data_IF_403230511312
#
_entry.id   IF_403230511312
#
_cell.length_a   1.000
_cell.length_b   1.000
_cell.length_c   1.000
_cell.angle_alpha   90.00
_cell.angle_beta   90.00
_cell.angle_gamma   90.00
#
_symmetry.space_group_name_H-M   'P 1'
#
loop_
_entity.id
_entity.type
_entity.pdbx_description
1 polymer ?
#
# COMPACT_ATOMS: atom_id res chain seq x y z
N UNK A 1 46.59 5.40 -25.79
CA UNK A 1 47.47 5.46 -25.06
C UNK A 1 47.30 6.88 -24.33
N UNK A 2 46.60 6.90 -23.06
CA UNK A 2 46.83 7.64 -22.19
C UNK A 2 46.29 6.74 -20.87
N UNK A 3 47.57 6.87 -20.30
CA UNK A 3 46.89 5.79 -18.75
C UNK A 3 45.91 6.69 -17.72
N UNK A 4 44.83 6.32 -17.71
CA UNK A 4 44.97 6.46 -15.85
C UNK A 4 45.52 6.19 -14.85
N UNK A 5 46.48 6.79 -14.26
CA UNK A 5 47.32 6.52 -13.29
C UNK A 5 46.55 6.14 -12.09
N UNK A 6 45.89 4.61 -11.91
CA UNK A 6 46.05 4.59 -10.61
C UNK A 6 46.91 4.62 -9.05
N UNK A 7 46.58 5.82 -8.45
CA UNK A 7 47.62 6.33 -7.49
C UNK A 7 47.66 5.46 -6.47
N UNK A 8 48.42 5.10 -5.85
CA UNK A 8 48.90 4.12 -4.50
C UNK A 8 48.06 4.94 -3.36
N UNK A 9 47.33 6.05 -3.15
CA UNK A 9 46.46 6.34 -2.38
C UNK A 9 45.21 5.86 -2.53
N UNK A 10 44.89 5.21 -4.17
CA UNK A 10 43.65 4.87 -3.98
C UNK A 10 43.18 3.26 -3.07
N UNK A 11 44.48 2.59 -3.29
CA UNK A 11 44.65 1.48 -2.85
C UNK A 11 44.33 1.49 -0.92
N UNK A 12 45.27 2.63 0.05
CA UNK A 12 45.14 3.00 0.76
C UNK A 12 43.89 3.47 1.61
N UNK A 13 43.22 4.13 0.72
CA UNK A 13 42.03 4.38 1.65
C UNK A 13 40.75 3.57 0.89
N UNK A 14 40.91 2.37 0.06
CA UNK A 14 39.51 1.44 -0.05
C UNK A 14 39.90 0.02 1.24
N UNK A 15 41.54 -0.18 1.69
CA UNK A 15 41.91 -0.84 2.70
C UNK A 15 41.19 -0.29 4.02
N UNK A 16 41.45 0.70 4.18
CA UNK A 16 40.83 2.03 5.01
C UNK A 16 39.14 1.80 5.11
N UNK A 17 38.56 1.80 4.02
CA UNK A 17 36.76 1.58 3.88
C UNK A 17 36.46 0.55 4.42
N UNK A 18 37.61 -0.19 4.22
CA UNK A 18 37.21 -2.09 4.45
C UNK A 18 37.83 -2.42 5.56
N UNK A 19 38.44 -1.68 6.48
CA UNK A 19 38.87 -2.02 7.88
C UNK A 19 37.61 -1.77 8.61
N UNK A 20 37.57 -0.04 8.15
CA UNK A 20 36.38 0.75 8.97
C UNK A 20 34.99 0.42 9.28
N UNK A 21 34.51 -0.68 7.74
CA UNK A 21 33.34 -1.63 7.99
C UNK A 21 33.28 -2.38 8.35
N UNK A 22 34.52 -3.38 8.65
CA UNK A 22 34.29 -4.33 9.59
C UNK A 22 34.36 -3.75 11.08
N UNK A 23 35.00 -2.54 11.45
CA UNK A 23 34.78 -2.52 12.63
C UNK A 23 33.36 -1.56 13.05
N UNK A 24 33.50 -0.43 12.32
CA UNK A 24 32.27 0.48 12.98
C UNK A 24 31.20 0.64 12.10
N UNK A 25 30.86 -0.21 10.98
CA UNK A 25 29.34 -0.55 10.18
C UNK A 25 29.07 1.19 9.77
N UNK A 26 29.94 2.30 10.10
CA UNK A 26 29.45 3.38 9.42
C UNK A 26 30.74 4.55 8.85
N UNK A 27 31.08 4.98 8.03
CA UNK A 27 31.91 5.97 8.13
C UNK A 27 31.37 7.72 7.37
N UNK A 28 32.05 8.99 7.67
CA UNK A 28 31.26 9.98 6.46
C UNK A 28 32.11 10.09 5.81
N UNK A 29 31.35 10.30 4.08
CA UNK A 29 32.08 10.76 2.95
C UNK A 29 31.90 11.99 2.78
N UNK A 30 33.18 13.13 3.07
CA UNK A 30 33.16 14.52 2.61
C UNK A 30 33.25 14.23 1.71
N UNK A 31 33.33 15.79 0.45
CA UNK A 31 33.47 15.60 -0.76
C UNK A 31 33.01 15.13 -2.23
N UNK A 32 31.90 14.56 -1.77
CA UNK A 32 30.87 13.96 -2.54
C UNK A 32 30.35 14.85 -3.73
N UNK A 33 31.18 15.93 -4.51
CA UNK A 33 30.71 16.48 -5.18
C UNK A 33 29.43 17.04 -6.11
N UNK A 34 28.49 16.60 -5.03
CA UNK A 34 26.96 17.42 -5.36
C UNK A 34 26.96 18.69 -5.30
N UNK A 35 26.65 19.41 -6.46
CA UNK A 35 26.74 21.04 -6.89
C UNK A 35 24.66 20.79 -6.45
N UNK A 36 24.30 21.37 -5.22
CA UNK A 36 22.65 21.81 -4.99
C UNK A 36 22.45 23.07 -6.10
N UNK A 37 21.43 22.36 -6.93
CA UNK A 37 20.59 23.86 -7.91
C UNK A 37 19.62 23.32 -7.33
N UNK A 38 18.49 24.15 -7.09
CA UNK A 38 16.68 24.06 -6.76
C UNK A 38 16.57 25.03 -8.24
N UNK A 39 15.68 24.74 -9.28
CA UNK A 39 15.24 25.26 -9.90
C UNK A 39 13.66 25.11 -9.35
N UNK A 40 12.80 26.45 -9.19
CA UNK A 40 11.52 26.65 -8.79
C UNK A 40 10.68 26.72 -10.44
N UNK A 41 10.30 25.81 -10.70
CA UNK A 41 9.41 26.27 -11.99
C UNK A 41 7.77 25.92 -11.25
N UNK A 42 7.64 27.25 -11.35
CA UNK A 42 5.97 27.57 -10.77
C UNK A 42 5.28 28.02 -12.45
N UNK A 43 4.46 27.05 -12.13
CA UNK A 43 3.30 27.49 -13.26
C UNK A 43 1.98 26.22 -13.84
N UNK A 44 0.92 26.44 -13.32
CA UNK A 44 0.09 25.31 -14.36
C UNK A 44 -1.45 24.82 -12.84
N UNK A 45 -2.11 24.58 -13.21
CA UNK A 45 -3.44 24.12 -12.15
C UNK A 45 -3.59 22.77 -11.85
N UNK A 46 -4.16 22.90 -10.64
CA UNK A 46 -4.06 21.55 -10.04
C UNK A 46 -2.94 21.33 -9.01
N UNK A 47 -2.95 21.82 -7.90
CA UNK A 47 -2.44 21.32 -6.66
C UNK A 47 -3.03 20.35 -6.19
N UNK A 48 -2.50 19.28 -6.46
CA UNK A 48 -2.31 18.14 -4.92
C UNK A 48 -1.96 18.93 -3.41
N UNK A 49 -3.38 19.15 -2.46
CA UNK A 49 -2.54 20.01 -1.74
C UNK A 49 -2.15 19.02 -0.27
N UNK A 50 -0.93 18.82 -0.63
CA UNK A 50 0.31 18.66 0.59
C UNK A 50 -0.25 17.68 1.92
N UNK A 51 0.01 16.48 2.19
CA UNK A 51 0.14 15.81 3.44
C UNK A 51 0.38 16.70 4.91
N UNK A 52 -1.00 16.82 5.56
CA UNK A 52 -0.70 17.68 6.85
C UNK A 52 -0.65 16.89 8.10
N UNK A 53 -1.22 15.59 8.00
CA UNK A 53 -2.02 15.14 8.97
C UNK A 53 -1.04 14.26 10.03
N UNK A 54 -0.01 13.60 9.25
CA UNK A 54 1.29 13.05 10.09
C UNK A 54 1.51 13.75 11.13
N UNK A 55 1.99 15.38 11.33
CA UNK A 55 2.69 15.80 11.98
C UNK A 55 1.24 16.09 13.73
N UNK A 56 0.06 16.36 13.19
CA UNK A 56 -0.93 16.40 13.73
C UNK A 56 -1.38 14.97 14.79
N UNK A 57 -0.38 14.05 14.77
CA UNK A 57 -1.30 13.09 15.38
C UNK A 57 -0.64 13.26 16.81
N UNK A 58 -1.22 11.98 17.43
CA UNK A 58 -0.43 12.56 19.22
C UNK A 58 1.36 11.82 18.48
N UNK A 59 1.92 12.38 19.70
CA UNK A 59 3.13 12.38 19.77
C UNK A 59 3.63 10.59 19.32
N UNK A 60 3.30 9.68 20.01
CA UNK A 60 3.31 8.39 20.47
C UNK A 60 3.15 7.89 19.43
N UNK A 61 1.59 7.72 18.47
CA UNK A 61 1.39 7.47 17.50
C UNK A 61 2.38 7.47 15.92
N UNK A 62 2.24 8.89 16.54
CA UNK A 62 3.21 9.51 14.93
C UNK A 62 4.72 8.94 15.01
N UNK A 63 5.24 8.31 16.44
CA UNK A 63 6.12 7.72 15.91
C UNK A 63 6.96 6.34 15.57
N UNK A 64 5.80 5.74 16.33
CA UNK A 64 5.60 4.28 16.07
C UNK A 64 5.40 4.33 14.94
N UNK A 65 4.08 4.58 13.80
CA UNK A 65 3.77 4.98 12.62
C UNK A 65 5.02 5.14 11.35
N UNK A 66 5.72 6.45 12.13
CA UNK A 66 6.17 6.15 10.75
C UNK A 66 7.91 5.93 10.68
N UNK A 67 8.14 4.94 12.05
CA UNK A 67 9.29 3.38 11.61
C UNK A 67 8.36 2.61 11.57
N UNK A 68 7.32 2.68 11.69
CA UNK A 68 6.32 0.87 10.85
C UNK A 68 6.15 1.43 9.74
N UNK A 69 6.23 2.20 9.01
CA UNK A 69 6.18 2.67 7.62
C UNK A 69 7.74 2.82 6.47
N UNK A 70 8.36 3.16 7.82
CA UNK A 70 9.87 2.58 6.82
C UNK A 70 10.33 1.58 6.94
N UNK A 71 9.35 0.36 7.71
CA UNK A 71 9.81 -0.86 7.82
C UNK A 71 9.14 -1.61 6.60
N UNK A 72 7.96 -1.09 6.24
CA UNK A 72 7.05 -1.70 5.46
C UNK A 72 7.84 -1.21 3.95
N UNK A 73 8.45 -0.04 3.88
CA UNK A 73 8.76 0.89 2.87
C UNK A 73 9.79 -0.55 2.68
N UNK A 74 10.84 -1.35 3.11
CA UNK A 74 12.06 -1.46 2.86
C UNK A 74 11.62 -3.24 2.28
N UNK A 75 10.51 -3.45 3.18
CA UNK A 75 9.79 -4.78 2.94
C UNK A 75 9.08 -5.10 1.61
N UNK A 76 8.19 -3.88 1.29
CA UNK A 76 7.80 -3.92 0.04
C UNK A 76 8.99 -3.91 -1.05
N UNK A 77 9.60 -3.18 -0.84
CA UNK A 77 10.68 -3.12 -2.26
C UNK A 77 11.32 -4.36 -2.12
N UNK A 78 11.85 -5.06 -1.10
CA UNK A 78 12.34 -6.19 -1.28
C UNK A 78 11.61 -7.15 -2.06
N UNK A 79 10.11 -7.43 -1.32
CA UNK A 79 9.01 -8.27 -1.95
C UNK A 79 8.87 -8.07 -3.73
N UNK A 80 8.86 -6.77 -4.27
CA UNK A 80 8.79 -5.94 -5.28
C UNK A 80 9.98 -6.79 -5.95
N UNK A 81 11.29 -6.73 -5.78
CA UNK A 81 12.13 -7.53 -6.42
C UNK A 81 12.22 -8.83 -6.48
N UNK A 82 11.97 -9.82 -5.58
CA UNK A 82 11.62 -11.06 -5.62
C UNK A 82 10.42 -11.59 -6.69
N UNK A 83 9.23 -10.77 -6.34
CA UNK A 83 8.46 -10.61 -7.56
C UNK A 83 8.96 -10.17 -9.14
N UNK A 84 10.02 -9.50 -9.22
CA UNK A 84 10.89 -9.18 -10.38
C UNK A 84 11.30 -10.73 -10.64
N UNK A 85 12.42 -10.87 -10.09
CA UNK A 85 12.91 -12.20 -10.17
C UNK A 85 11.85 -13.77 -10.43
N UNK A 86 10.67 -13.39 -10.03
CA UNK A 86 9.88 -14.86 -10.46
C UNK A 86 9.34 -14.44 -11.38
N UNK A 87 9.39 -13.26 -11.81
CA UNK A 87 8.48 -13.03 -13.27
C UNK A 87 9.44 -13.61 -14.26
N UNK A 88 10.81 -13.11 -13.85
CA UNK A 88 11.84 -13.29 -15.00
C UNK A 88 11.62 -11.52 -15.77
N UNK A 89 11.37 -10.43 -15.09
CA UNK A 89 11.49 -9.61 -15.66
C UNK A 89 13.47 -8.73 -15.54
N UNK A 90 13.48 -8.19 -16.57
CA UNK A 90 14.53 -7.21 -17.38
C UNK A 90 14.87 -6.26 -15.96
N UNK A 91 16.06 -6.07 -15.89
CA UNK A 91 16.62 -5.56 -14.93
C UNK A 91 15.94 -3.86 -15.26
N UNK A 92 15.74 -3.66 -14.11
CA UNK A 92 14.89 -2.21 -14.43
C UNK A 92 13.62 -1.84 -14.36
N UNK A 93 12.90 -2.74 -14.62
CA UNK A 93 12.08 -2.88 -15.25
C UNK A 93 10.64 -2.58 -14.04
N UNK A 94 10.86 -2.98 -12.95
CA UNK A 94 9.90 -3.29 -11.65
C UNK A 94 10.66 -1.68 -11.01
N UNK A 95 11.95 -1.59 -10.79
CA UNK A 95 12.83 -1.05 -9.76
C UNK A 95 12.38 0.45 -10.41
N UNK A 96 12.76 1.19 -11.86
CA UNK A 96 12.61 2.28 -12.19
C UNK A 96 10.93 2.55 -11.92
N UNK A 97 10.03 1.44 -12.03
CA UNK A 97 8.33 2.05 -12.02
C UNK A 97 7.99 2.29 -10.24
N UNK A 98 8.49 1.63 -9.46
CA UNK A 98 8.21 1.58 -8.01
C UNK A 98 9.36 2.29 -7.18
N UNK A 99 10.55 2.27 -7.52
CA UNK A 99 11.73 3.34 -7.04
C UNK A 99 10.78 4.52 -6.47
N UNK A 100 10.71 5.48 -5.26
CA UNK A 100 10.22 6.54 -5.06
C UNK A 100 8.86 6.51 -5.13
N UNK A 101 8.54 5.40 -5.48
CA UNK A 101 6.98 5.00 -5.87
C UNK A 101 5.69 5.98 -4.80
N UNK A 102 4.53 6.00 -5.50
CA UNK A 102 3.56 6.94 -4.31
C UNK A 102 3.15 5.88 -3.23
N UNK A 103 2.74 5.68 -2.19
CA UNK A 103 3.06 5.56 -0.77
C UNK A 103 1.52 5.80 0.00
N UNK A 104 0.64 4.90 0.12
CA UNK A 104 -0.24 5.55 1.24
C UNK A 104 -0.55 4.50 2.21
N UNK A 105 -1.08 5.02 3.34
CA UNK A 105 -1.76 4.22 4.69
C UNK A 105 -3.29 4.87 4.95
N UNK A 106 -4.04 3.62 5.12
CA UNK A 106 -5.50 3.22 5.56
C UNK A 106 -5.32 2.81 6.99
N UNK A 107 -5.19 3.56 8.04
CA UNK A 107 -6.00 2.61 9.36
C UNK A 107 -7.86 2.77 9.24
N UNK A 108 -8.35 1.56 9.79
CA UNK A 108 -9.82 1.17 9.38
C UNK A 108 -10.29 0.68 10.75
N UNK A 109 -10.96 1.62 10.97
CA UNK A 109 -11.53 0.94 12.50
C UNK A 109 -13.44 0.65 11.84
N UNK A 110 -14.21 -0.76 11.95
CA UNK A 110 -14.69 -1.31 11.44
C UNK A 110 -16.03 -1.66 12.61
N UNK A 111 -16.75 -0.74 13.06
CA UNK A 111 -17.57 -0.73 14.85
C UNK A 111 -18.34 -2.14 14.81
N UNK A 112 -18.73 -2.17 15.93
CA UNK A 112 -19.87 -3.53 15.76
C UNK A 112 -21.47 -2.95 15.07
N UNK A 113 -21.77 -3.82 14.40
CA UNK A 113 -23.34 -3.69 13.38
C UNK A 113 -24.36 -4.35 14.23
N UNK A 114 -25.65 -3.70 14.98
CA UNK A 114 -26.69 -5.02 15.14
C UNK A 114 -27.28 -5.79 14.01
N UNK A 115 -27.18 -4.99 12.72
CA UNK A 115 -27.63 -6.10 11.57
C UNK A 115 -26.30 -6.30 10.44
N UNK A 116 -25.05 -7.22 10.46
CA UNK A 116 -24.08 -7.06 9.89
C UNK A 116 -24.23 -7.53 8.74
N UNK A 117 -25.80 -8.34 8.16
CA UNK A 117 -26.04 -9.41 7.46
C UNK A 117 -26.38 -8.15 6.37
N UNK A 118 -27.02 -6.91 6.73
CA UNK A 118 -27.43 -5.64 5.83
C UNK A 118 -26.71 -4.76 5.36
N UNK A 119 -24.73 -4.62 5.93
CA UNK A 119 -24.11 -3.97 5.45
C UNK A 119 -22.68 -4.52 5.12
N UNK A 120 -21.78 -3.61 4.63
CA UNK A 120 -20.86 -4.23 4.17
C UNK A 120 -19.39 -3.06 5.21
N UNK A 121 -18.73 -3.99 5.91
CA UNK A 121 -17.45 -2.63 6.61
C UNK A 121 -16.71 -1.99 5.22
N UNK A 122 -16.29 -2.82 4.43
CA UNK A 122 -15.36 -2.35 3.15
C UNK A 122 -16.41 -2.69 2.03
N UNK A 123 -17.06 -2.17 0.96
CA UNK A 123 -17.38 -2.34 -0.25
C UNK A 123 -16.65 -3.59 -0.96
N UNK A 124 -16.92 -4.59 -1.86
CA UNK A 124 -16.12 -5.67 -2.66
C UNK A 124 -15.50 -4.26 -3.61
N UNK A 125 -13.97 -4.84 -3.84
CA UNK A 125 -12.86 -4.16 -4.48
C UNK A 125 -11.61 -4.53 -4.97
N UNK A 126 -10.97 -4.25 -6.06
CA UNK A 126 -9.83 -4.60 -5.83
C UNK A 126 -8.71 -3.57 -5.98
N UNK A 127 -7.25 -4.03 -5.67
CA UNK A 127 -6.60 -2.55 -5.02
C UNK A 127 -6.49 -2.12 -6.47
N UNK A 128 -6.21 -0.97 -6.63
CA UNK A 128 -5.48 0.01 -7.37
C UNK A 128 -3.52 -0.07 -7.64
N UNK A 129 -2.90 -0.97 -6.61
CA UNK A 129 -2.01 -0.66 -6.46
C UNK A 129 -0.83 -1.84 -7.11
N UNK A 130 0.75 -1.60 -7.10
CA UNK A 130 1.32 -2.79 -7.37
C UNK A 130 1.26 -4.02 -6.37
N UNK A 131 1.39 -3.61 -5.01
CA UNK A 131 1.01 -4.13 -3.97
C UNK A 131 0.34 -3.64 -2.31
N UNK A 132 -0.48 -4.11 -2.05
CA UNK A 132 -0.86 -4.09 -0.56
C UNK A 132 -0.44 -4.92 0.21
N UNK A 133 0.19 -3.77 1.82
CA UNK A 133 0.29 -4.94 3.22
C UNK A 133 -0.63 -4.19 4.05
N UNK A 134 -0.97 -5.49 4.88
CA UNK A 134 -1.74 -4.96 5.80
C UNK A 134 -1.67 -5.55 6.94
N UNK A 135 -1.56 -5.44 7.79
CA UNK A 135 -1.63 -5.91 9.38
C UNK A 135 -3.01 -5.98 10.32
N UNK A 136 -3.41 -7.17 11.00
CA UNK A 136 -4.84 -7.26 11.55
C UNK A 136 -4.42 -6.64 13.07
N UNK A 137 -5.04 -5.74 13.40
CA UNK A 137 -4.59 -4.80 14.85
C UNK A 137 -4.76 -5.98 15.78
N UNK A 138 -6.35 -6.64 16.50
CA UNK A 138 -7.13 -6.85 17.46
C UNK A 138 -7.84 -8.32 16.94
N UNK A 139 -7.57 -8.48 16.41
CA UNK A 139 -7.78 -10.27 15.91
C UNK A 139 -8.77 -10.68 15.46
N UNK A 140 -9.50 -9.65 15.18
CA UNK A 140 -11.10 -9.73 15.18
C UNK A 140 -11.15 -10.25 13.50
N UNK A 141 -12.14 -11.14 12.85
CA UNK A 141 -12.34 -11.57 11.80
C UNK A 141 -13.05 -10.62 10.96
N UNK A 142 -13.29 -10.91 9.44
CA UNK A 142 -13.86 -9.85 8.59
C UNK A 142 -13.21 -9.73 6.86
N UNK A 143 -11.85 -9.77 6.84
CA UNK A 143 -11.60 -9.80 5.49
C UNK A 143 -11.77 -11.01 5.08
N UNK A 144 -12.28 -10.56 3.48
CA UNK A 144 -12.93 -11.84 2.58
C UNK A 144 -12.13 -12.00 1.09
N UNK A 145 -11.50 -12.73 0.77
CA UNK A 145 -11.37 -12.82 -0.74
C UNK A 145 -11.93 -13.54 -1.74
N UNK A 146 -12.20 -13.30 -2.94
CA UNK A 146 -12.96 -13.50 -4.07
C UNK A 146 -12.49 -14.83 -5.07
N UNK A 147 -12.24 -16.31 -4.69
CA UNK A 147 -11.36 -16.66 -5.51
C UNK A 147 -13.30 -18.21 -5.79
N UNK A 148 -12.75 -18.10 -7.44
CA UNK A 148 -13.80 -18.79 -8.13
C UNK A 148 -15.25 -18.52 -8.48
N UNK A 149 -15.59 -17.17 -7.83
CA UNK A 149 -16.84 -17.02 -7.48
C UNK A 149 -17.20 -16.76 -6.22
N UNK A 150 -16.53 -17.20 -5.56
CA UNK A 150 -16.53 -17.36 -4.31
C UNK A 150 -16.03 -16.82 -2.80
N UNK A 151 -16.69 -16.33 -2.41
CA UNK A 151 -16.02 -15.39 -0.90
C UNK A 151 -15.62 -16.15 -0.06
N UNK A 152 -14.18 -16.24 -0.06
CA UNK A 152 -13.51 -16.75 1.12
C UNK A 152 -12.55 -15.99 2.23
N UNK A 153 -13.23 -16.49 3.65
CA UNK A 153 -12.47 -15.76 4.72
C UNK A 153 -11.22 -16.22 5.33
N UNK A 154 -10.33 -14.69 5.07
CA UNK A 154 -8.63 -15.26 5.84
C UNK A 154 -8.53 -15.16 6.91
N UNK A 155 -8.11 -15.93 7.69
CA UNK A 155 -8.06 -16.41 9.06
C UNK A 155 -6.48 -16.01 9.17
N UNK A 156 -5.49 -15.56 10.15
CA UNK A 156 -4.46 -14.53 9.97
C UNK A 156 -3.32 -15.76 10.96
N UNK A 157 -2.36 -16.10 10.55
CA UNK A 157 -1.62 -16.24 11.62
C UNK A 157 -0.92 -15.29 12.58
N UNK A 158 -0.25 -15.67 13.73
CA UNK A 158 0.13 -14.49 14.68
C UNK A 158 1.48 -14.00 14.23
N UNK A 159 1.58 -12.97 14.21
CA UNK A 159 2.50 -11.95 13.87
C UNK A 159 2.57 -12.44 12.12
N UNK A 160 1.84 -12.26 11.33
CA UNK A 160 2.06 -12.36 9.82
C UNK A 160 1.02 -11.03 9.85
N UNK A 161 1.79 -10.58 8.25
CA UNK A 161 1.61 -9.71 7.44
C UNK A 161 0.66 -10.25 6.23
N UNK A 162 -0.80 -9.81 5.79
CA UNK A 162 -1.44 -10.09 5.05
C UNK A 162 -0.51 -9.47 3.47
N UNK A 163 -0.32 -9.62 3.17
CA UNK A 163 0.45 -9.17 1.09
C UNK A 163 -0.54 -9.51 0.01
N UNK A 164 -1.25 -8.35 -0.55
CA UNK A 164 -1.52 -8.46 -2.14
C UNK A 164 -1.62 -8.01 -3.21
N UNK A 165 -1.33 -8.82 -4.38
CA UNK A 165 -0.92 -8.28 -6.11
C UNK A 165 -2.37 -6.97 -5.94
N UNK A 166 -2.11 -6.07 -6.25
CA UNK A 166 -2.99 -5.27 -7.08
C UNK A 166 -2.62 -4.65 -8.10
N UNK A 167 -4.20 -4.24 -9.00
CA UNK A 167 -4.77 -4.24 -10.79
C UNK A 167 -3.36 -3.42 -11.23
N UNK A 168 -2.14 -2.71 -10.75
CA UNK A 168 -1.15 -2.52 -11.79
C UNK A 168 0.02 -3.49 -11.81
N UNK A 169 0.40 -4.36 -10.42
CA UNK A 169 1.06 -5.14 -10.94
C UNK A 169 0.57 -6.40 -11.72
N UNK A 170 -0.92 -7.01 -12.24
CA UNK A 170 -1.54 -7.65 -13.07
C UNK A 170 -1.23 -7.13 -14.36
N UNK A 171 -1.05 -5.85 -14.27
CA UNK A 171 -1.05 -5.35 -15.88
C UNK A 171 0.23 -5.30 -16.07
N UNK A 172 1.46 -4.87 -15.03
CA UNK A 172 2.73 -5.35 -15.50
C UNK A 172 2.97 -6.33 -16.02
N UNK A 173 2.74 -7.82 -15.02
CA UNK A 173 3.17 -8.78 -15.29
C UNK A 173 2.00 -9.40 -16.42
N UNK A 174 1.27 -8.70 -17.36
CA UNK A 174 0.64 -9.11 -18.71
C UNK A 174 -0.69 -10.12 -17.94
N UNK A 175 -0.89 -9.80 -16.94
CA UNK A 175 -2.26 -10.99 -16.38
C UNK A 175 -1.87 -12.38 -16.24
N UNK A 176 0.09 -12.57 -15.86
CA UNK A 176 0.62 -13.66 -15.18
C UNK A 176 0.05 -13.75 -13.26
N UNK A 177 0.17 -12.53 -12.75
CA UNK A 177 0.06 -12.16 -11.73
C UNK A 177 -1.40 -11.81 -11.31
N UNK A 178 -2.12 -12.18 -10.62
CA UNK A 178 -3.82 -11.88 -10.18
C UNK A 178 -4.56 -10.71 -9.25
N UNK A 179 -4.46 -9.52 -9.55
CA UNK A 179 -5.20 -9.03 -8.24
C UNK A 179 -6.61 -9.67 -7.75
N UNK A 180 -7.16 -9.64 -6.94
CA UNK A 180 -8.13 -10.40 -6.27
C UNK A 180 -9.05 -9.35 -5.98
N UNK A 181 -10.31 -9.61 -6.21
CA UNK A 181 -11.34 -9.09 -5.49
C UNK A 181 -11.77 -9.37 -4.09
N UNK A 182 -11.33 -8.06 -2.88
CA UNK A 182 -11.77 -8.44 -1.38
C UNK A 182 -12.78 -7.77 -0.88
N UNK A 183 -13.12 -8.12 0.60
CA UNK A 183 -13.93 -6.98 1.25
C UNK A 183 -13.95 -7.27 2.93
N UNK A 184 -14.45 -6.10 3.20
CA UNK A 184 -14.62 -6.45 4.80
C UNK A 184 -16.00 -6.55 5.46
N UNK A 185 -16.09 -7.46 5.89
CA UNK A 185 -17.15 -7.81 6.66
C UNK A 185 -17.22 -7.04 8.18
N UNK A 186 -18.33 -7.37 8.73
CA UNK A 186 -18.82 -6.87 10.32
C UNK A 186 -19.55 -7.78 10.97
N UNK A 187 -19.23 -7.56 12.22
CA UNK A 187 -20.14 -8.06 12.85
C UNK A 187 -20.72 -7.61 14.17
N UNK A 188 -21.18 -8.31 15.29
CA UNK A 188 -22.44 -7.81 16.05
C UNK A 188 -21.44 -7.38 17.36
N UNK A 189 -20.31 -8.08 17.75
CA UNK A 189 -20.16 -8.44 18.91
C UNK A 189 -19.03 -7.48 19.40
N UNK A 190 -18.10 -7.35 18.25
CA UNK A 190 -16.92 -6.87 18.65
C UNK A 190 -15.89 -5.54 17.39
N UNK A 191 -15.42 -4.65 17.75
CA UNK A 191 -14.74 -4.21 16.69
C UNK A 191 -13.76 -4.78 15.84
N UNK A 192 -13.63 -4.29 14.27
CA UNK A 192 -12.48 -4.80 14.20
C UNK A 192 -11.58 -3.46 13.54
N UNK A 193 -9.78 -3.48 13.37
CA UNK A 193 -9.01 -2.80 13.41
C UNK A 193 -7.89 -3.41 12.51
N UNK A 194 -8.00 -2.40 11.40
CA UNK A 194 -6.57 -2.94 10.39
C UNK A 194 -6.14 -1.45 10.04
N UNK A 195 -4.34 -1.83 9.56
CA UNK A 195 -3.37 -0.83 9.06
C UNK A 195 -3.09 -1.18 7.62
N UNK A 196 -3.80 -0.81 6.49
CA UNK A 196 -2.91 -1.15 5.34
C UNK A 196 -2.33 -0.31 4.47
N UNK A 197 -0.85 -0.77 3.99
CA UNK A 197 0.16 0.50 3.28
C UNK A 197 0.12 -0.14 2.09
N UNK A 198 -0.42 0.77 0.77
CA UNK A 198 -0.41 0.75 -0.29
C UNK A 198 0.43 1.50 -0.81
N UNK A 199 1.38 0.68 -2.37
CA UNK A 199 2.55 0.60 -3.17
C UNK A 199 2.50 0.97 -4.58
N UNK A 200 2.55 1.66 -4.95
CA UNK A 200 2.59 2.59 -6.35
C UNK A 200 3.55 2.63 -7.02
N UNK A 201 3.22 2.34 -8.43
CA UNK A 201 4.05 3.52 -9.48
C UNK A 201 4.60 4.85 -8.93
N UNK A 202 5.86 5.48 -8.96
CA UNK A 202 5.69 7.05 -9.39
C UNK A 202 4.37 7.60 -9.94
N UNK A 203 4.12 8.62 -9.75
CA UNK A 203 3.36 9.45 -10.24
C UNK A 203 3.12 9.98 -11.74
N UNK A 204 4.28 10.05 -12.16
CA UNK A 204 4.82 10.20 -13.33
C UNK A 204 5.21 9.11 -14.55
N UNK A 205 4.59 7.70 -13.71
CA UNK A 205 4.53 6.56 -14.35
C UNK A 205 4.18 6.12 -15.38
N UNK A 206 4.43 5.43 -16.89
CA UNK A 206 2.90 4.76 -17.32
C UNK A 206 3.17 2.93 -16.48
N UNK A 207 1.91 2.70 -16.55
CA UNK A 207 1.06 1.36 -16.19
C UNK A 207 1.14 0.71 -17.71
N UNK A 208 1.89 -0.04 -17.38
CA UNK A 208 1.99 -1.05 -19.19
C UNK A 208 2.19 -2.36 -19.02
N UNK A 209 2.01 -3.48 -19.38
CA UNK A 209 2.93 -4.77 -19.31
C UNK A 209 3.90 -4.47 -19.28
N UNK A 210 5.25 -5.01 -18.64
CA UNK A 210 6.53 -4.99 -19.16
C UNK A 210 7.11 -5.45 -20.16
N UNK A 211 7.96 -5.41 -21.20
CA UNK A 211 8.82 -5.39 -22.41
C UNK A 211 8.70 -7.04 -22.17
N UNK A 212 9.52 -7.84 -21.16
CA UNK A 212 10.16 -9.17 -21.18
C UNK A 212 8.77 -10.01 -21.08
N UNK A 213 7.52 -9.59 -20.62
CA UNK A 213 5.81 -10.08 -20.31
C UNK A 213 5.59 -10.58 -21.71
N UNK A 214 5.69 -9.96 -22.51
CA UNK A 214 5.02 -9.60 -24.12
C UNK A 214 5.96 -10.38 -25.26
N UNK A 215 5.58 -11.52 -25.90
CA UNK A 215 5.72 -11.39 -27.20
C UNK A 215 4.96 -11.72 -28.54
N UNK A 216 5.35 -11.88 -29.70
CA UNK A 216 3.89 -12.35 -30.88
C UNK A 216 3.29 -13.62 -30.29
N UNK A 217 3.58 -14.50 -29.45
CA UNK A 217 2.70 -15.47 -29.15
C UNK A 217 1.60 -15.10 -27.53
N UNK A 218 2.52 -14.45 -26.99
CA UNK A 218 1.63 -13.46 -25.94
C UNK A 218 1.68 -11.97 -25.97
N UNK A 219 0.95 -11.27 -26.84
CA UNK A 219 0.96 -10.06 -26.82
C UNK A 219 -0.14 -9.23 -25.63
N UNK A 220 0.57 -7.94 -25.38
CA UNK A 220 -0.06 -7.13 -24.34
C UNK A 220 -2.03 -7.13 -24.68
N UNK A 221 -1.91 -7.77 -23.24
CA UNK A 221 -3.32 -7.78 -23.08
C UNK A 221 -4.15 -6.22 -21.98
N UNK A 222 -3.12 -5.60 -22.20
CA UNK A 222 -3.73 -4.15 -21.13
C UNK A 222 -3.11 -3.47 -21.97
N UNK A 223 -4.04 -2.36 -21.85
CA UNK A 223 -3.30 -0.58 -22.54
C UNK A 223 -2.42 -0.17 -21.78
N UNK A 224 -1.80 0.89 -22.67
CA UNK A 224 -0.64 1.57 -21.77
C UNK A 224 -1.32 2.94 -20.75
N UNK A 225 -1.42 3.32 -19.87
CA UNK A 225 -2.20 4.52 -19.32
C UNK A 225 -0.73 5.17 -18.43
N UNK A 226 -1.01 6.68 -18.24
CA UNK A 226 -0.23 7.41 -17.40
C UNK A 226 -0.51 7.42 -16.06
N UNK A 227 0.08 6.87 -14.64
CA UNK A 227 -0.15 6.87 -13.31
C UNK A 227 -1.00 7.60 -13.20
N UNK A 228 -0.96 8.86 -13.10
CA UNK A 228 -2.16 9.95 -13.08
C UNK A 228 -3.49 9.75 -13.38
N UNK A 229 -3.43 9.57 -14.48
CA UNK A 229 -4.97 9.48 -15.76
C UNK A 229 -5.41 7.90 -14.89
N UNK A 230 -4.51 6.62 -14.34
CA UNK A 230 -4.89 5.53 -13.89
C UNK A 230 -5.51 5.95 -12.37
N UNK A 231 -5.05 6.71 -11.60
CA UNK A 231 -5.22 7.37 -10.14
C UNK A 231 -6.37 8.26 -10.40
N UNK A 232 -6.54 9.55 -11.44
CA UNK A 232 -7.75 10.25 -11.51
C UNK A 232 -9.25 9.27 -11.89
N UNK A 233 -9.10 8.37 -12.91
CA UNK A 233 -10.07 7.57 -13.31
C UNK A 233 -10.03 6.56 -12.22
N UNK A 234 -9.93 6.08 -11.52
CA UNK A 234 -9.77 4.83 -10.31
C UNK A 234 -10.22 5.29 -9.05
N UNK A 235 -9.96 6.72 -8.85
CA UNK A 235 -10.18 7.42 -7.77
C UNK A 235 -11.99 7.93 -8.03
N UNK A 236 -12.18 8.49 -9.56
CA UNK A 236 -13.38 9.00 -10.02
C UNK A 236 -14.69 7.90 -9.59
N UNK A 237 -14.75 6.48 -9.94
CA UNK A 237 -15.35 5.82 -10.10
C UNK A 237 -15.77 4.69 -8.47
N UNK A 238 -17.00 4.40 -8.51
CA UNK A 238 -17.61 3.81 -6.99
C UNK A 238 -16.00 2.82 -7.06
N UNK A 239 -16.41 1.82 -6.21
CA UNK A 239 -15.50 0.83 -5.59
C UNK A 239 -16.34 -0.19 -6.42
N UNK A 240 -16.48 -0.97 -7.51
CA UNK A 240 -16.83 -2.58 -7.81
C UNK A 240 -16.05 -3.05 -8.49
N UNK A 241 -15.68 -4.13 -7.48
CA UNK A 241 -14.95 -5.66 -7.90
C UNK A 241 -13.83 -4.70 -8.93
N UNK A 242 -12.85 -5.26 -9.96
CA UNK A 242 -12.05 -5.34 -10.96
C UNK A 242 -12.52 -3.82 -12.06
N UNK A 243 -14.06 -3.75 -12.01
CA UNK A 243 -14.79 -2.74 -13.00
C UNK A 243 -13.49 -1.83 -14.07
N UNK A 244 -12.38 -1.04 -13.09
CA UNK A 244 -11.48 -0.24 -14.05
C UNK A 244 -10.25 -1.18 -14.56
N UNK A 245 -9.50 -2.81 -14.31
CA UNK A 245 -8.84 -3.49 -14.59
C UNK A 245 -9.31 -3.87 -15.96
N UNK A 246 -10.70 -4.05 -16.30
CA UNK A 246 -11.57 -4.97 -17.25
C UNK A 246 -11.49 -3.51 -18.37
N UNK A 247 -11.58 -2.62 -17.77
CA UNK A 247 -11.99 -1.36 -18.76
C UNK A 247 -10.42 -0.85 -19.79
N UNK A 248 -9.19 -1.45 -18.59
CA UNK A 248 -7.95 -1.32 -18.94
C UNK A 248 -7.46 -2.44 -19.78
N UNK A 249 -8.48 -3.57 -20.20
CA UNK A 249 -7.93 -4.73 -20.87
C UNK A 249 -8.23 -5.10 -21.86
N UNK A 250 -9.09 -3.87 -22.02
CA UNK A 250 -10.41 -4.04 -23.55
C UNK A 250 -9.99 -3.30 -24.83
N UNK A 251 -9.03 -4.01 -25.63
CA UNK A 251 -8.59 -3.50 -27.13
C UNK A 251 -9.65 -2.95 -27.97
N UNK A 252 -10.84 -3.74 -27.61
CA UNK A 252 -11.94 -3.68 -28.96
C UNK A 252 -13.29 -3.04 -28.89
N UNK A 253 -13.17 -2.05 -27.76
CA UNK A 253 -14.36 -0.92 -27.85
C UNK A 253 -13.98 0.55 -27.98
N UNK A 254 -13.91 0.99 -29.63
CA UNK A 254 -14.39 2.09 -29.75
C UNK A 254 -15.60 2.44 -29.30
N UNK A 255 -15.93 3.97 -28.28
CA UNK A 255 -17.08 4.06 -28.18
C UNK A 255 -17.65 3.47 -27.17
N UNK A 256 -17.38 3.73 -25.93
CA UNK A 256 -18.27 4.40 -24.44
C UNK A 256 -17.30 5.92 -24.54
N UNK A 257 -18.29 6.70 -25.61
CA UNK A 257 -18.40 8.06 -25.24
C UNK A 257 -18.40 8.78 -23.87
N UNK A 258 -16.88 9.24 -23.73
CA UNK A 258 -16.82 10.24 -21.97
C UNK A 258 -17.77 11.12 -22.13
N UNK A 259 -18.90 10.86 -21.84
CA UNK A 259 -20.07 12.16 -20.53
C UNK A 259 -18.31 12.83 -20.28
N UNK A 260 -18.38 14.12 -20.62
CA UNK A 260 -17.47 15.18 -19.95
C UNK A 260 -16.93 15.29 -18.13
N UNK A 261 -16.20 14.34 -18.02
CA UNK A 261 -15.61 14.78 -16.74
C UNK A 261 -15.32 15.99 -16.45
N UNK A 262 -16.72 16.96 -16.12
CA UNK A 262 -16.65 17.16 -14.59
C UNK A 262 -16.07 16.80 -13.62
N UNK A 263 -15.14 16.96 -13.17
CA UNK A 263 -14.61 16.40 -11.24
C UNK A 263 -16.44 15.79 -11.05
N UNK A 264 -16.30 14.44 -10.75
CA UNK A 264 -17.35 13.98 -9.10
C UNK A 264 -16.55 14.92 -8.30
N UNK A 265 -17.61 15.66 -7.85
CA UNK A 265 -17.44 16.72 -6.71
C UNK A 265 -17.64 15.59 -5.48
N UNK A 266 -16.47 15.29 -4.98
CA UNK A 266 -16.72 14.43 -3.38
C UNK A 266 -17.20 14.80 -2.64
N UNK A 267 -18.73 13.87 -2.34
CA UNK A 267 -19.67 15.16 -1.28
C UNK A 267 -19.30 14.83 0.05
N UNK A 268 -19.16 15.11 1.03
CA UNK A 268 -19.00 14.43 2.28
C UNK A 268 -20.46 13.67 2.52
N UNK A 269 -20.43 12.84 3.34
CA UNK A 269 -21.22 11.30 3.71
C UNK A 269 -22.13 12.53 4.85
N UNK A 270 -23.50 12.37 4.83
CA UNK A 270 -24.51 13.05 5.66
C UNK A 270 -23.69 12.46 7.51
N UNK A 271 -23.27 11.33 7.35
CA UNK A 271 -23.07 10.88 8.51
C UNK A 271 -21.12 11.06 8.33
N UNK A 272 -21.02 11.49 9.07
CA UNK A 272 -19.21 11.86 9.75
C UNK A 272 -18.62 10.70 10.06
N UNK A 273 -19.58 9.59 10.94
CA UNK A 273 -18.21 8.72 11.81
C UNK A 273 -19.09 7.51 12.12
N UNK A 274 -19.01 6.22 11.95
CA UNK A 274 -19.78 5.59 12.18
C UNK A 274 -20.06 4.99 14.19
N UNK A 275 -18.93 5.33 13.69
CA UNK A 275 -18.28 5.03 15.90
C UNK A 275 -19.16 5.98 16.45
N UNK A 276 -19.64 7.19 16.32
CA UNK A 276 -20.18 8.08 16.16
C UNK A 276 -21.55 7.67 16.55
N UNK A 277 -22.43 6.90 15.47
CA UNK A 277 -23.20 6.84 14.91
C UNK A 277 -24.13 5.92 16.39
N UNK A 278 -23.16 5.10 16.85
CA UNK A 278 -23.43 3.71 17.07
C UNK A 278 -23.50 3.98 19.22
N UNK A 279 -22.67 5.17 19.61
CA UNK A 279 -22.76 5.79 20.91
C UNK A 279 -24.26 5.34 21.59
N UNK A 280 -25.00 5.73 20.94
CA UNK A 280 -26.46 5.40 21.14
C UNK A 280 -27.09 3.79 20.57
N UNK A 281 -27.93 3.24 20.97
CA UNK A 281 -28.36 2.29 20.87
C UNK A 281 -29.66 2.45 19.46
N UNK A 282 -28.99 1.50 18.52
CA UNK A 282 -29.46 2.25 16.51
C UNK A 282 -30.52 1.18 16.87
N UNK A 283 -31.98 1.09 16.77
CA UNK A 283 -32.76 0.62 16.80
C UNK A 283 -32.54 -0.49 15.20
N UNK A 284 -32.56 0.04 14.11
CA UNK A 284 -32.27 -0.56 12.64
C UNK A 284 -30.80 0.44 12.35
N UNK A 285 -29.92 -0.30 11.17
CA UNK A 285 -29.25 0.50 10.70
C UNK A 285 -29.79 1.53 9.36
N UNK A 286 -29.01 2.55 9.17
CA UNK A 286 -29.30 3.28 8.34
C UNK A 286 -29.43 3.27 6.72
N UNK A 287 -30.37 3.05 6.17
CA UNK A 287 -30.86 2.66 4.45
C UNK A 287 -29.22 3.37 4.10
N UNK A 288 -28.25 4.50 4.29
CA UNK A 288 -27.23 4.69 3.07
C UNK A 288 -26.07 3.80 3.13
N UNK A 289 -26.07 2.65 4.75
CA UNK A 289 -25.36 1.43 4.71
C UNK A 289 -26.06 0.07 4.21
N UNK A 290 -27.23 0.46 4.31
CA UNK A 290 -27.79 -1.35 3.78
C UNK A 290 -28.04 -1.08 2.46
N UNK A 291 -26.93 -2.59 2.00
CA UNK A 291 -27.01 -3.13 0.62
C UNK A 291 -27.97 -3.69 -0.53
N UNK A 292 -27.99 -3.46 -1.51
CA UNK A 292 -29.00 -3.89 -1.99
C UNK A 292 -29.03 -5.57 -2.43
N UNK A 293 -28.12 -5.98 -2.57
CA UNK A 293 -28.27 -7.52 -2.43
C UNK A 293 -27.38 -8.56 -1.43
N UNK A 294 -27.80 -8.19 0.36
CA UNK A 294 -27.21 -8.90 1.20
C UNK A 294 -26.38 -10.79 1.01
N UNK A 295 -26.78 -11.31 0.02
CA UNK A 295 -26.63 -12.34 -0.28
C UNK A 295 -25.39 -12.84 -1.54
N UNK A 296 -24.14 -12.50 -1.64
CA UNK A 296 -23.38 -13.13 -2.02
C UNK A 296 -23.05 -14.74 -1.34
N UNK A 297 -23.25 -16.05 -1.91
CA UNK A 297 -23.14 -17.21 -1.73
C UNK A 297 -21.42 -16.96 -1.03
N UNK A 298 -21.35 -17.77 0.50
CA UNK A 298 -20.47 -17.88 0.96
C UNK A 298 -20.35 -20.18 1.18
N UNK A 299 -19.16 -20.45 1.11
CA UNK A 299 -19.24 -21.54 1.14
C UNK A 299 -19.94 -22.50 2.77
N UNK A 300 -20.30 -23.22 2.31
CA UNK A 300 -21.14 -24.02 3.28
C UNK A 300 -20.06 -23.90 4.05
N UNK A 301 -20.46 -24.19 5.64
CA UNK A 301 -19.93 -24.70 7.12
C UNK A 301 -19.09 -26.50 6.27
N UNK A 302 -19.49 -27.12 5.74
CA UNK A 302 -19.43 -28.50 5.26
C UNK A 302 -18.08 -28.66 4.50
N UNK A 303 -17.20 -27.52 4.23
CA UNK A 303 -15.90 -27.76 3.73
C UNK A 303 -15.05 -27.30 3.97
N UNK A 304 -13.62 -27.98 5.00
CA UNK A 304 -12.53 -26.86 4.62
C UNK A 304 -12.16 -25.66 4.18
N UNK A 305 -12.60 -24.68 4.75
CA UNK A 305 -12.05 -23.73 3.93
C UNK A 305 -10.72 -23.72 3.61
N UNK A 306 -10.55 -23.24 2.25
CA UNK A 306 -8.79 -23.09 2.08
C UNK A 306 -8.19 -21.91 2.96
N UNK A 307 -6.85 -22.52 3.11
CA UNK A 307 -6.25 -21.36 4.26
C UNK A 307 -5.18 -20.35 3.04
N UNK A 308 -5.10 -19.46 3.43
CA UNK A 308 -4.50 -18.15 2.14
C UNK A 308 -3.16 -19.03 3.05
N UNK A 309 -2.57 -19.04 1.74
CA UNK A 309 -0.61 -19.49 1.45
C UNK A 309 0.24 -18.50 2.46
N UNK A 310 0.90 -19.32 2.86
CA UNK A 310 2.16 -18.76 3.70
C UNK A 310 3.12 -19.04 2.93
N UNK A 311 3.94 -17.51 3.18
CA UNK A 311 5.14 -17.17 2.19
C UNK A 311 6.59 -16.84 3.33
N UNK A 312 7.27 -17.40 3.37
CA UNK A 312 8.68 -17.25 4.85
C UNK A 312 9.92 -16.24 3.74
N UNK A 313 9.64 -14.79 4.35
CA UNK A 313 10.39 -13.93 3.99
C UNK A 313 11.82 -14.36 3.83
N UNK A 314 12.15 -15.42 5.40
CA UNK A 314 13.56 -15.68 5.60
C UNK A 314 14.00 -16.64 4.81
N UNK A 315 13.33 -17.44 4.58
CA UNK A 315 13.67 -18.64 2.96
C UNK A 315 13.84 -18.35 2.08
N UNK A 316 13.00 -17.14 1.64
CA UNK A 316 13.44 -16.26 0.65
C UNK A 316 14.87 -15.94 0.03
N UNK A 317 15.28 -15.15 1.03
CA UNK A 317 16.83 -14.58 1.83
C UNK A 317 17.44 -15.38 1.73
N UNK A 318 17.65 -16.84 2.22
CA UNK A 318 18.21 -17.39 2.69
C UNK A 318 19.25 -18.49 1.19
N UNK A 319 19.73 -18.53 0.78
CA UNK A 319 20.56 -19.10 -0.54
C UNK A 319 20.36 -20.65 -0.86
N UNK A 320 20.17 -21.22 0.42
CA UNK A 320 19.70 -22.79 0.23
C UNK A 320 18.45 -23.06 -0.29
N UNK A 321 17.27 -22.25 0.00
CA UNK A 321 15.75 -22.66 -0.15
C UNK A 321 15.32 -21.26 -0.80
N UNK A 322 15.94 -20.28 -1.23
CA UNK A 322 15.72 -19.17 -1.95
C UNK A 322 14.69 -19.51 -2.99
N UNK A 323 15.28 -20.78 -4.38
CA UNK A 323 14.55 -20.68 -5.45
C UNK A 323 13.40 -21.45 -4.54
N UNK A 324 13.21 -22.31 -4.23
CA UNK A 324 12.09 -22.65 -3.75
C UNK A 324 10.74 -22.42 -3.10
N UNK A 325 10.82 -20.97 -2.30
CA UNK A 325 10.29 -20.32 -1.43
C UNK A 325 10.20 -19.45 -2.28
N UNK A 326 10.94 -18.80 -3.79
CA UNK A 326 10.41 -17.53 -4.90
C UNK A 326 9.42 -18.50 -6.09
N UNK A 327 9.81 -19.77 -6.03
CA UNK A 327 8.80 -20.66 -6.95
C UNK A 327 7.26 -20.87 -6.43
N UNK A 328 7.18 -20.89 -4.72
CA UNK A 328 6.40 -20.92 -3.92
C UNK A 328 5.00 -19.56 -4.19
N UNK A 329 6.24 -18.26 -3.77
CA UNK A 329 5.76 -16.89 -4.20
C UNK A 329 4.93 -16.59 -5.29
N UNK A 330 5.86 -16.96 -6.74
CA UNK A 330 5.45 -17.00 -8.09
C UNK A 330 3.82 -17.66 -8.06
N UNK A 331 4.20 -18.83 -7.80
CA UNK A 331 2.44 -19.64 -8.03
C UNK A 331 1.61 -19.08 -7.18
N UNK A 332 1.70 -18.30 -5.64
CA UNK A 332 1.15 -17.82 -4.89
C UNK A 332 0.26 -16.70 -5.64
N UNK A 333 1.24 -15.60 -5.97
CA UNK A 333 0.72 -14.54 -6.70
C UNK A 333 -0.41 -14.78 -7.90
N UNK A 334 0.01 -16.73 -9.15
CA UNK A 334 -0.77 -16.07 -9.90
C UNK A 334 -2.22 -16.99 -9.27
N UNK A 335 -2.04 -17.84 -8.60
CA UNK A 335 -3.18 -18.55 -8.32
C UNK A 335 -4.00 -18.16 -6.97
N UNK A 336 -3.65 -17.38 -6.13
CA UNK A 336 -4.25 -16.19 -4.55
C UNK A 336 -4.03 -15.37 -4.99
N UNK A 337 -3.08 -14.29 -5.32
CA UNK A 337 -2.96 -12.78 -5.39
C UNK A 337 -2.85 -11.93 -3.93
N UNK A 338 -2.93 -13.19 -2.84
CA UNK A 338 -2.91 -12.85 -1.86
C UNK A 338 -2.38 -13.98 -0.97
N UNK A 339 -1.37 -13.68 0.36
CA UNK A 339 -0.65 -14.60 1.14
C UNK A 339 -0.17 -13.96 2.21
N UNK A 340 -0.37 -14.81 2.89
CA UNK A 340 0.21 -14.55 4.49
C UNK A 340 1.96 -14.40 4.91
N UNK A 341 2.54 -13.09 5.14
CA UNK A 341 4.17 -13.02 4.70
C UNK A 341 4.55 -13.69 6.54
N UNK A 342 5.51 -14.15 7.12
CA UNK A 342 5.77 -14.58 7.74
C UNK A 342 7.62 -14.53 7.83
N UNK A 343 8.30 -13.96 9.55
CA UNK A 343 9.40 -14.06 9.22
C UNK A 343 9.88 -12.85 8.49
N UNK A 344 9.07 -11.49 8.42
CA UNK A 344 8.89 -10.41 7.75
C UNK A 344 10.37 -9.35 7.90
N UNK A 345 10.98 -9.78 9.03
CA UNK A 345 11.54 -8.84 9.89
C UNK A 345 11.48 -7.61 10.38
N UNK A 346 9.99 -7.18 10.42
CA UNK A 346 9.77 -6.23 11.22
C UNK A 346 9.62 -6.25 12.61
N UNK A 347 9.80 -5.35 13.45
CA UNK A 347 9.92 -5.89 14.93
C UNK A 347 8.75 -5.76 15.49
N UNK A 348 8.76 -7.29 16.57
CA UNK A 348 7.34 -7.61 17.00
C UNK A 348 6.95 -6.35 17.65
N UNK A 349 7.92 -6.26 18.87
CA UNK A 349 7.76 -4.77 19.93
C UNK A 349 7.19 -3.45 19.14
N UNK A 350 7.88 -3.46 17.98
CA UNK A 350 7.19 -2.51 17.14
C UNK A 350 5.64 -2.46 16.69
N UNK A 351 5.71 -3.60 16.40
CA UNK A 351 4.03 -3.90 15.83
C UNK A 351 3.12 -3.74 16.98
N UNK A 352 3.34 -4.60 18.15
CA UNK A 352 2.85 -4.63 19.41
C UNK A 352 2.40 -3.32 20.00
N UNK A 353 3.33 -1.95 20.13
CA UNK A 353 3.34 -0.97 20.14
C UNK A 353 2.63 -0.32 19.47
N UNK A 354 2.79 -0.10 18.01
CA UNK A 354 2.01 0.08 17.05
C UNK A 354 0.26 -0.16 17.37
N UNK A 355 0.29 -1.16 17.37
CA UNK A 355 -1.53 -2.08 18.09
C UNK A 355 -2.04 -1.04 18.95
N UNK A 356 -1.06 -1.00 20.07
CA UNK A 356 -1.48 -0.48 20.81
C UNK A 356 -1.84 1.09 20.68
N UNK A 357 -1.59 1.68 20.26
CA UNK A 357 -1.07 3.26 19.70
C UNK A 357 -2.63 3.49 19.59
N UNK A 358 -2.84 2.98 18.22
CA UNK A 358 -3.73 2.81 17.13
C UNK A 358 -5.00 2.36 17.85
N UNK A 359 -5.21 1.64 18.70
CA UNK A 359 -5.90 1.18 19.92
C UNK A 359 -6.90 2.66 20.74
N UNK A 360 -5.46 3.23 20.82
CA UNK A 360 -5.55 4.10 21.84
C UNK A 360 -5.75 5.38 20.88
N UNK A 361 -5.85 5.44 20.04
CA UNK A 361 -6.08 6.65 18.84
C UNK A 361 -7.84 6.33 18.06
N UNK A 362 -8.20 4.92 18.53
CA UNK A 362 -9.86 5.08 18.74
C UNK A 362 -10.94 5.25 19.90
N UNK A 363 -9.74 5.43 20.66
CA UNK A 363 -10.17 5.41 21.91
C UNK A 363 -10.41 6.71 22.21
N UNK A 364 -9.87 7.87 21.61
CA UNK A 364 -9.69 8.95 21.53
C UNK A 364 -11.26 9.72 21.57
N UNK A 365 -11.96 10.66 22.57
CA UNK A 365 -13.01 11.27 22.12
C UNK A 365 -13.24 11.86 20.75
N UNK A 366 -14.31 12.02 20.26
CA UNK A 366 -15.04 12.69 18.88
C UNK A 366 -14.27 14.14 18.46
N UNK A 367 -13.94 15.00 19.31
CA UNK A 367 -13.47 16.33 19.54
C UNK A 367 -11.85 16.22 19.35
N UNK A 368 -11.24 15.38 19.54
CA UNK A 368 -10.05 15.05 19.32
C UNK A 368 -9.86 14.31 17.87
N UNK A 369 -10.55 13.60 17.59
CA UNK A 369 -10.41 12.52 16.03
C UNK A 369 -10.73 13.52 15.11
N UNK A 370 -12.24 13.89 15.54
CA UNK A 370 -12.62 15.29 14.02
C UNK A 370 -11.22 16.26 13.81
N UNK A 371 -10.81 16.49 14.73
CA UNK A 371 -9.53 17.41 14.12
C UNK A 371 -8.86 17.03 12.72
N UNK A 372 -8.89 15.23 12.72
CA UNK A 372 -8.14 15.06 11.32
C UNK A 372 -9.15 15.21 10.20
N UNK A 373 -10.56 15.30 10.85
CA UNK A 373 -11.38 14.65 9.41
C UNK A 373 -10.84 15.39 7.80
N UNK A 374 -11.67 14.65 7.34
CA UNK A 374 -11.53 14.35 5.53
C UNK A 374 -11.57 15.99 5.51
N UNK A 375 -11.29 16.50 4.75
CA UNK A 375 -11.34 18.44 4.51
C UNK A 375 -12.30 17.94 2.76
N UNK A 376 -13.01 19.15 2.11
CA UNK A 376 -13.92 18.80 0.83
C UNK A 376 -13.29 18.76 0.22
N UNK A 377 -13.51 18.07 -1.05
CA UNK A 377 -12.46 17.92 -2.22
C UNK A 377 -11.01 17.01 -1.45
N UNK A 378 -11.07 16.80 -0.23
CA UNK A 378 -9.55 15.58 -0.08
C UNK A 378 -10.15 14.50 0.30
N UNK A 379 -8.82 13.41 -0.44
CA UNK A 379 -9.21 12.37 0.29
C UNK A 379 -8.39 11.78 1.80
N UNK A 380 -7.72 12.65 1.82
CA UNK A 380 -7.15 12.13 2.88
C UNK A 380 -7.82 12.96 4.36
N UNK A 381 -7.58 12.30 5.71
CA UNK A 381 -8.20 12.30 6.88
C UNK A 381 -8.66 11.14 7.29
N UNK A 382 -9.86 11.49 8.70
CA UNK A 382 -10.33 11.07 9.44
C UNK A 382 -11.73 11.21 8.46
N UNK A 383 -12.55 9.66 8.61
CA UNK A 383 -14.19 9.80 8.52
C UNK A 383 -14.68 8.60 7.71
N UNK A 384 -16.10 8.65 7.18
CA UNK A 384 -16.28 7.22 6.14
C UNK A 384 -15.57 7.66 4.53
N UNK A 385 -15.52 6.37 4.14
CA UNK A 385 -15.22 6.78 2.57
C UNK A 385 -15.64 7.64 1.64
N UNK A 386 -15.01 8.61 0.78
CA UNK A 386 -15.39 9.25 0.00
C UNK A 386 -17.14 8.71 -0.63
N UNK A 387 -18.24 9.52 -0.82
CA UNK A 387 -18.91 9.14 -2.22
C UNK A 387 -18.39 9.52 -3.33
N UNK A 388 -18.83 8.62 -3.96
CA UNK A 388 -17.99 8.74 -5.75
C UNK A 388 -19.32 8.64 -6.65
N UNK A 389 -20.43 8.11 -5.86
CA UNK A 389 -21.84 8.03 -6.90
C UNK A 389 -23.29 8.26 -6.20
N UNK A 390 -24.09 8.98 -6.63
CA UNK A 390 -25.67 8.79 -6.05
C UNK A 390 -26.19 7.42 -5.64
N UNK A 391 -25.79 6.54 -6.17
CA UNK A 391 -26.57 5.51 -6.06
C UNK A 391 -25.29 4.81 -5.04
N UNK A 392 -23.69 5.09 -4.56
CA UNK A 392 -23.15 4.60 -3.71
C UNK A 392 -23.99 4.35 -2.16
N UNK A 393 -23.66 3.24 -1.61
CA UNK A 393 -24.10 2.63 -0.38
C UNK A 393 -22.48 2.87 0.51
N UNK A 394 -22.71 4.03 1.53
CA UNK A 394 -21.95 3.66 2.33
C UNK A 394 -21.33 2.49 2.99
N UNK A 395 -19.77 2.61 3.14
CA UNK A 395 -19.31 1.77 3.99
C UNK A 395 -19.41 1.68 5.37
N UNK A 396 -19.78 0.77 6.41
CA UNK A 396 -19.61 0.41 8.22
C UNK A 396 -18.43 0.57 8.63
N UNK A 397 -17.64 1.28 7.88
CA UNK A 397 -16.21 1.73 8.81
C UNK A 397 -15.92 3.01 9.09
N UNK A 398 -14.96 3.68 10.05
CA UNK A 398 -14.40 4.96 9.74
C UNK A 398 -13.05 4.76 9.57
N UNK A 399 -12.41 5.22 8.34
CA UNK A 399 -10.78 5.41 8.10
C UNK A 399 -10.18 6.37 8.57
N UNK A 400 -9.21 6.49 8.78
CA UNK A 400 -7.77 7.62 8.63
C UNK A 400 -6.59 7.44 7.57
N UNK A 401 -7.07 8.26 6.22
CA UNK A 401 -6.41 7.59 5.21
C UNK A 401 -5.13 8.98 5.32
N UNK A 402 -3.79 8.44 4.96
CA UNK A 402 -2.83 9.76 4.39
C UNK A 402 -1.97 9.44 3.51
N UNK A 403 -1.08 10.20 2.19
CA UNK A 403 -0.28 9.81 1.90
C UNK A 403 1.02 9.88 2.41
N UNK A 404 1.76 8.88 2.34
CA UNK A 404 3.34 8.66 2.58
C UNK A 404 4.37 9.15 1.82
N UNK A 405 4.25 9.04 0.43
CA UNK A 405 5.25 9.07 -0.41
C UNK A 405 5.01 9.69 -2.09
N UNK A 406 5.10 10.43 -2.71
CA UNK A 406 6.28 11.23 -2.11
C UNK A 406 6.51 12.20 -0.97
N UNK A 407 7.81 13.02 -0.74
CA UNK A 407 8.26 13.36 0.12
C UNK A 407 7.29 15.13 0.77
N UNK A 408 7.79 15.65 -1.04
CA UNK A 408 7.67 17.37 -1.92
C UNK A 408 6.10 17.03 -0.96
N UNK A 409 5.13 16.26 -1.40
CA UNK A 409 3.86 16.12 -1.14
C UNK A 409 3.50 16.38 0.24
N UNK A 410 4.16 16.06 1.31
CA UNK A 410 4.12 16.39 2.84
C UNK A 410 4.71 17.40 3.26
N UNK A 411 3.77 18.45 3.74
CA UNK A 411 3.84 20.14 4.03
C UNK A 411 4.64 19.73 5.00
N UNK A 412 6.50 20.41 3.98
CA UNK A 412 7.56 20.43 4.80
C UNK A 412 7.62 21.78 6.43
N UNK A 413 6.63 22.42 6.25
CA UNK A 413 7.02 23.65 7.58
C UNK A 413 6.37 23.03 8.75
N UNK A 414 5.51 22.15 8.63
CA UNK A 414 5.24 21.21 10.11
C UNK A 414 6.55 20.17 10.71
N UNK A 415 7.37 19.72 9.85
CA UNK A 415 8.67 18.94 10.07
C UNK A 415 9.65 19.94 11.24
N UNK A 416 10.04 20.80 11.17
CA UNK A 416 10.43 21.35 12.60
C UNK A 416 9.46 21.56 13.76
N UNK A 417 8.57 20.83 13.73
CA UNK A 417 7.42 20.88 14.77
C UNK A 417 7.93 19.54 15.45
N UNK A 418 8.56 18.62 14.91
CA UNK A 418 8.49 17.19 15.11
C UNK A 418 9.90 16.99 16.22
N UNK A 419 9.85 16.21 17.22
CA UNK A 419 10.64 16.01 18.16
C UNK A 419 11.53 15.15 17.35
N UNK A 420 12.57 15.60 17.96
CA UNK A 420 13.88 15.63 17.57
C UNK A 420 14.73 14.25 17.38
N UNK A 421 14.47 13.13 17.93
CA UNK A 421 13.88 11.44 17.37
C UNK A 421 13.54 11.34 16.04
N UNK A 422 12.23 12.37 15.76
CA UNK A 422 11.53 11.91 14.23
C UNK A 422 12.63 12.45 12.86
N UNK A 423 13.66 13.36 13.35
CA UNK A 423 14.44 14.04 12.65
C UNK A 423 15.53 13.18 12.08
N UNK A 424 15.74 12.39 12.99
CA UNK A 424 16.82 11.59 12.92
C UNK A 424 16.44 10.11 11.69
N UNK A 425 15.10 9.99 12.23
CA UNK A 425 14.57 8.77 11.20
C UNK A 425 14.26 8.71 9.59
N UNK A 426 14.18 10.37 9.61
CA UNK A 426 13.72 10.55 8.58
C UNK A 426 14.97 11.04 7.45
N UNK A 427 15.93 11.27 7.99
CA UNK A 427 17.56 11.26 7.44
C UNK A 427 18.36 10.55 7.05
N UNK A 428 17.94 9.04 7.79
CA UNK A 428 18.27 7.35 7.70
C UNK A 428 17.37 7.36 6.64
N UNK A 429 16.10 7.41 5.87
CA UNK A 429 15.50 7.32 5.14
C UNK A 429 16.42 7.89 3.78
N UNK A 430 16.41 8.95 3.45
CA UNK A 430 17.37 9.45 2.60
C UNK A 430 18.87 8.85 2.53
N UNK A 431 19.66 8.24 3.49
CA UNK A 431 20.92 8.01 3.03
C UNK A 431 20.57 6.47 2.96
N UNK A 432 19.50 5.76 3.25
CA UNK A 432 19.79 4.31 3.05
C UNK A 432 19.17 4.13 1.72
N UNK A 433 18.55 4.70 1.08
CA UNK A 433 18.20 5.35 -0.79
C UNK A 433 19.34 5.29 -1.28
N UNK A 434 20.30 5.59 -0.99
CA UNK A 434 21.49 5.52 -1.50
C UNK A 434 22.76 4.65 -1.17
N UNK A 435 22.35 3.98 0.01
CA UNK A 435 23.10 2.54 0.80
C UNK A 435 22.82 1.19 0.30
N UNK A 436 21.32 1.11 -0.07
CA UNK A 436 20.82 -0.30 -0.21
C UNK A 436 20.86 -0.70 -1.59
N UNK A 437 20.48 0.58 -2.67
CA UNK A 437 20.99 0.32 -4.04
C UNK A 437 22.51 -0.16 -4.55
N UNK A 438 23.33 0.34 -3.62
CA UNK A 438 24.58 0.26 -3.89
C UNK A 438 24.91 -1.49 -2.97
N UNK A 439 24.10 -2.08 -1.67
CA UNK A 439 24.45 -2.88 -1.28
C UNK A 439 23.78 -4.39 -2.47
N UNK A 440 22.86 -4.03 -3.30
CA UNK A 440 21.95 -5.42 -3.56
C UNK A 440 23.16 -5.43 -5.16
N UNK A 441 23.56 -3.88 -5.45
CA UNK A 441 24.56 -4.04 -7.00
C UNK A 441 25.68 -4.48 -6.23
N UNK A 442 26.14 -4.94 -5.14
CA UNK A 442 27.31 -5.47 -4.71
C UNK A 442 27.33 -7.09 -4.43
N UNK A 443 26.14 -7.68 -4.00
CA UNK A 443 25.56 -8.62 -4.31
C UNK A 443 24.85 -9.81 -5.25
N UNK A 444 25.23 -8.55 -6.22
CA UNK A 444 24.59 -8.98 -7.37
C UNK A 444 25.78 -9.18 -8.65
N UNK A 445 26.73 -8.65 -8.06
CA UNK A 445 27.96 -8.31 -8.89
C UNK A 445 28.93 -9.93 -8.18
N UNK A 446 28.79 -10.74 -7.68
CA UNK A 446 29.75 -11.63 -7.09
C UNK A 446 28.66 -12.97 -7.13
#
# INVERSE_FOLDING_TARGET
MKHLIMSETAGSELEKLHSTCKEWGFFPLVNHGVRSSLVLYDNQPYTYKEAYLLPELPSLLRDSLECYLAELQKLAMMLLGFMAKALKLEKGEMEELFEDGMQSVRITYYPPCPQPELVMGLTPHSDATGITILLQINGVDGLQIKKDGVWIPVSFLPDALVVNVGDVLEILSNGVYTSIEHRATVNAAKERISIAMFFNPKFSAQTKPAPSQINPQNPPLFKQVGMEKYFKDFFSRKLDGKSYLWFNRSLKLGQLTMASTQFPSFRAAPVQSVQELIKEPIPAVPQPFILDDPQSPILSASTPLPLLPTIDMKHIIMSETADAELEKLHSTCKEWGFFQLVNHGVSSSLVEKLKSEIGEFYKLPWEERIKYKMRPRDFEGYGLSPIRSEDQKLDWGDRFYMTTNPIHTRKPYLLPELPPSLRFCLIIIIFFFFFFFFQLYICFLL
#
